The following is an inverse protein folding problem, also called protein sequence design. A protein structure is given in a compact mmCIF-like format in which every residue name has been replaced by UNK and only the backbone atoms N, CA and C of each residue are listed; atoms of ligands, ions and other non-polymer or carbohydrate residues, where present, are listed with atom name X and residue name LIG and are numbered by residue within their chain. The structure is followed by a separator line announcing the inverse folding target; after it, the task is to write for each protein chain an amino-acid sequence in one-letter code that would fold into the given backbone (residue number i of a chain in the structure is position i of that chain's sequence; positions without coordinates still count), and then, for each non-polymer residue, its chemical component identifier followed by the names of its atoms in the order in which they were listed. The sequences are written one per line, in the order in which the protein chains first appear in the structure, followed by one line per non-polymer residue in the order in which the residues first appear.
data_IF_816308919647
#
_entry.id   IF_816308919647
#
_cell.length_a   1.000
_cell.length_b   1.000
_cell.length_c   1.000
_cell.angle_alpha   90.00
_cell.angle_beta   90.00
_cell.angle_gamma   90.00
#
_symmetry.space_group_name_H-M   'P 1'
#
loop_
_entity.id
_entity.type
_entity.pdbx_description
1 polymer ?
#
# COMPACT_ATOMS: atom_id res chain seq x y z
N UNK A 1 10.84 -17.94 3.58
CA UNK A 1 10.90 -18.41 5.40
C UNK A 1 9.99 -19.59 5.96
N UNK A 2 10.37 -19.90 7.60
CA UNK A 2 9.60 -20.69 7.82
C UNK A 2 7.92 -20.45 8.21
N UNK A 3 7.51 -20.89 8.83
CA UNK A 3 5.95 -21.01 8.76
C UNK A 3 5.59 -20.10 10.20
N UNK A 4 6.76 -20.23 11.17
CA UNK A 4 6.76 -19.24 12.26
C UNK A 4 7.10 -17.90 12.18
N UNK A 5 8.11 -17.96 11.33
CA UNK A 5 9.07 -16.72 10.58
C UNK A 5 7.62 -15.82 9.72
N UNK A 6 7.32 -16.47 9.02
CA UNK A 6 5.83 -15.98 7.70
C UNK A 6 4.94 -15.23 8.67
N UNK A 7 4.17 -15.83 10.00
CA UNK A 7 3.27 -15.78 10.15
C UNK A 7 3.72 -14.36 11.53
N UNK A 8 5.05 -14.55 11.65
CA UNK A 8 5.34 -13.50 12.87
C UNK A 8 5.71 -11.96 11.80
N UNK A 9 6.43 -12.16 10.38
CA UNK A 9 6.37 -11.40 9.14
C UNK A 9 4.64 -10.52 9.29
N UNK A 10 3.99 -11.23 8.69
CA UNK A 10 2.30 -10.78 8.26
C UNK A 10 1.98 -10.05 9.55
N UNK A 11 2.12 -10.54 10.93
CA UNK A 11 1.68 -9.78 12.19
C UNK A 11 2.52 -8.72 12.10
N UNK A 12 3.46 -8.74 12.14
CA UNK A 12 4.34 -7.13 12.19
C UNK A 12 4.08 -6.38 11.06
N UNK A 13 3.60 -6.66 10.04
CA UNK A 13 3.57 -6.26 8.45
C UNK A 13 1.92 -5.58 8.93
N UNK A 14 1.48 -5.98 9.25
CA UNK A 14 -0.30 -5.61 9.70
C UNK A 14 -0.41 -4.62 11.20
N UNK A 15 0.70 -5.37 11.71
CA UNK A 15 0.87 -4.20 12.85
C UNK A 15 1.72 -2.74 12.23
N UNK A 16 2.46 -2.36 11.69
CA UNK A 16 2.84 -1.08 11.15
C UNK A 16 2.04 -1.10 10.16
N UNK A 17 1.17 -1.80 9.14
CA UNK A 17 0.52 -1.20 8.08
C UNK A 17 -0.86 -0.16 8.67
N UNK A 18 -1.22 -0.19 10.44
CA UNK A 18 -1.80 0.78 10.56
C UNK A 18 -1.59 1.43 11.80
N UNK A 19 -0.88 1.36 12.98
CA UNK A 19 -0.13 2.34 13.49
C UNK A 19 0.60 2.99 13.00
N UNK A 20 1.98 2.40 11.80
CA UNK A 20 2.66 3.46 10.98
C UNK A 20 1.81 4.28 10.23
N UNK A 21 1.04 4.06 9.49
CA UNK A 21 0.32 4.82 8.42
C UNK A 21 -0.38 5.69 9.31
N UNK A 22 -0.69 5.33 9.75
CA UNK A 22 -1.59 6.99 11.22
C UNK A 22 -0.68 7.53 11.75
N UNK A 23 0.33 7.28 12.24
CA UNK A 23 1.64 7.87 12.72
C UNK A 23 2.40 9.11 11.50
N UNK A 24 2.04 8.22 10.33
CA UNK A 24 3.08 8.58 9.18
C UNK A 24 1.93 9.94 8.27
N UNK A 25 0.70 9.22 8.28
CA UNK A 25 -0.62 10.66 8.43
C UNK A 25 -0.44 11.91 8.80
N UNK A 26 -0.33 11.80 10.27
CA UNK A 26 -0.50 12.46 11.67
C UNK A 26 1.13 13.62 11.26
N UNK A 27 1.97 13.33 11.03
CA UNK A 27 3.22 13.45 11.37
C UNK A 27 3.33 14.61 9.40
N UNK A 28 3.09 14.03 8.42
CA UNK A 28 2.87 14.48 7.04
C UNK A 28 2.10 16.10 7.38
N UNK A 29 0.60 15.73 7.75
CA UNK A 29 -0.35 16.56 7.79
C UNK A 29 0.30 17.83 8.56
N UNK A 30 0.96 17.37 10.13
CA UNK A 30 1.55 18.25 10.39
C UNK A 30 3.10 18.97 9.82
N UNK A 31 3.54 18.36 9.40
CA UNK A 31 4.84 19.02 8.73
C UNK A 31 3.96 19.65 7.54
N UNK A 32 3.20 19.21 6.52
CA UNK A 32 2.11 20.11 5.61
C UNK A 32 1.85 21.96 6.06
N UNK A 33 1.04 21.35 7.10
CA UNK A 33 0.99 22.97 7.70
C UNK A 33 2.25 23.82 8.02
N UNK A 34 3.10 22.94 8.83
CA UNK A 34 4.41 23.59 9.19
C UNK A 34 4.67 24.89 7.71
N UNK A 35 5.17 24.01 6.55
CA UNK A 35 5.69 24.43 5.67
C UNK A 35 4.68 25.32 4.98
N UNK A 36 3.18 25.58 5.39
CA UNK A 36 2.45 26.49 4.99
C UNK A 36 2.13 27.47 5.73
N UNK A 37 2.94 27.53 7.15
CA UNK A 37 2.70 28.56 7.70
C UNK A 37 4.00 29.32 7.91
N UNK A 38 4.85 28.59 7.47
CA UNK A 38 6.30 29.42 6.97
C UNK A 38 5.96 30.29 5.75
N UNK A 39 5.38 29.51 4.81
CA UNK A 39 5.00 30.09 3.64
C UNK A 39 3.90 31.26 3.95
N UNK A 40 2.92 31.48 4.79
CA UNK A 40 2.33 32.60 5.47
C UNK A 40 3.50 33.60 5.92
N UNK A 41 4.19 33.29 6.88
CA UNK A 41 5.63 34.17 7.31
C UNK A 41 6.26 35.01 5.83
N UNK A 42 6.72 34.75 5.43
CA UNK A 42 7.30 34.59 4.15
C UNK A 42 6.60 35.78 3.30
N UNK A 43 4.74 35.43 2.93
CA UNK A 43 3.71 36.49 2.43
C UNK A 43 4.14 37.54 3.43
N UNK A 44 3.83 37.65 4.36
CA UNK A 44 3.90 38.46 5.33
C UNK A 44 5.39 39.74 5.10
N UNK A 45 6.70 39.10 5.73
CA UNK A 45 7.51 39.49 5.31
C UNK A 45 8.19 39.79 4.18
N UNK A 46 7.57 39.45 3.35
CA UNK A 46 8.21 40.18 1.43
C UNK A 46 7.72 40.60 1.24
N UNK A 47 6.02 40.78 1.27
CA UNK A 47 5.06 40.72 0.53
C UNK A 47 4.38 42.29 1.16
N UNK A 48 3.98 41.16 2.45
CA UNK A 48 3.06 42.72 2.66
C UNK A 48 3.63 43.75 3.80
N UNK A 49 4.67 43.75 4.49
CA UNK A 49 5.47 44.55 5.66
C UNK A 49 5.81 45.66 4.30
N UNK A 50 6.40 45.01 3.16
CA UNK A 50 7.09 46.39 2.48
C UNK A 50 6.58 47.18 1.68
N UNK A 51 4.88 46.85 1.62
CA UNK A 51 3.98 47.72 0.59
C UNK A 51 3.38 48.87 1.42
N UNK A 52 4.07 49.15 3.25
CA UNK A 52 2.81 50.17 3.64
C UNK A 52 1.67 50.44 3.55
N UNK A 53 0.56 49.03 3.13
CA UNK A 53 -0.60 48.36 3.57
C UNK A 53 -0.90 49.41 5.10
N UNK A 54 -2.33 49.59 5.16
CA UNK A 54 -2.81 49.56 6.81
C UNK A 54 -2.75 48.16 7.52
N UNK A 55 -2.69 48.07 8.81
CA UNK A 55 -2.15 47.37 9.52
C UNK A 55 -3.83 46.32 9.50
N UNK A 56 -4.68 46.92 9.55
CA UNK A 56 -6.30 46.32 9.41
C UNK A 56 -6.47 45.69 8.12
N UNK A 57 -5.71 45.77 7.03
CA UNK A 57 -6.03 45.32 5.68
C UNK A 57 -4.77 44.24 5.38
N UNK A 58 -3.41 44.31 6.19
CA UNK A 58 -2.38 43.27 6.41
C UNK A 58 -2.54 42.30 6.82
N UNK A 59 -3.12 42.22 7.92
CA UNK A 59 -3.94 41.41 8.67
C UNK A 59 -5.11 40.12 8.30
N UNK A 60 -6.09 41.68 7.50
CA UNK A 60 -7.34 40.29 7.12
C UNK A 60 -6.88 39.75 5.17
N UNK A 61 -5.62 40.33 4.46
CA UNK A 61 -4.96 39.29 3.77
C UNK A 61 -4.46 38.37 4.26
N UNK A 62 -3.18 38.07 5.97
CA UNK A 62 -3.01 37.57 5.41
C UNK A 62 -3.84 36.19 6.94
N UNK A 63 -4.93 36.54 7.02
CA UNK A 63 -5.49 35.34 7.64
C UNK A 63 -6.72 34.98 6.26
N UNK A 64 -6.69 35.93 5.34
CA UNK A 64 -7.59 35.06 4.29
C UNK A 64 -5.93 33.50 3.45
N UNK A 65 -4.67 34.66 3.28
CA UNK A 65 -3.77 33.61 3.24
C UNK A 65 -3.75 32.41 3.86
N UNK A 66 -3.45 31.99 5.34
CA UNK A 66 -3.08 31.44 6.04
C UNK A 66 -4.58 30.49 6.20
N UNK A 67 -5.46 31.39 5.87
CA UNK A 67 -6.61 30.03 5.60
C UNK A 67 -7.03 29.53 4.41
N UNK A 68 -6.45 29.81 3.70
CA UNK A 68 -6.23 28.75 2.14
C UNK A 68 -4.62 27.61 2.37
N UNK A 69 -3.51 28.57 2.96
CA UNK A 69 -2.27 27.93 3.06
C UNK A 69 -2.30 26.73 3.80
N UNK A 70 -2.91 26.77 4.94
CA UNK A 70 -2.78 25.60 6.45
C UNK A 70 -3.55 24.55 5.97
N UNK A 71 -4.72 24.64 5.27
CA UNK A 71 -5.45 23.27 5.13
C UNK A 71 -5.29 22.92 3.81
N UNK A 72 -4.55 23.55 2.56
CA UNK A 72 -3.99 23.26 1.53
C UNK A 72 -3.08 22.45 2.02
N UNK A 73 -2.01 23.29 2.58
CA UNK A 73 -0.83 22.17 3.27
C UNK A 73 -0.77 21.12 3.96
N UNK A 74 -2.15 20.83 5.36
CA UNK A 74 -2.27 19.80 5.67
C UNK A 74 -2.57 18.73 4.44
N UNK A 75 -3.49 19.22 3.53
CA UNK A 75 -4.18 17.94 2.53
C UNK A 75 -2.86 17.90 1.36
N UNK A 76 -1.81 18.50 1.01
CA UNK A 76 -0.89 18.06 -0.07
C UNK A 76 0.07 17.29 1.28
N UNK A 77 0.42 17.13 2.14
CA UNK A 77 0.86 16.72 3.53
C UNK A 77 0.31 14.91 3.28
N UNK A 78 -1.24 15.20 3.68
CA UNK A 78 -1.40 13.74 3.74
C UNK A 78 -1.57 12.76 2.89
N UNK A 79 -1.63 13.55 1.07
CA UNK A 79 -1.37 12.77 -0.15
C UNK A 79 -0.57 12.25 -0.09
N UNK A 80 0.82 13.38 0.02
CA UNK A 80 2.04 12.66 0.12
C UNK A 80 2.64 11.34 1.01
N UNK A 81 2.01 11.58 2.17
CA UNK A 81 1.93 10.56 3.23
C UNK A 81 1.32 8.85 2.48
N UNK A 82 0.28 9.41 2.07
CA UNK A 82 -0.93 7.95 1.48
C UNK A 82 0.05 7.77 0.25
N UNK A 83 0.72 8.40 -0.33
CA UNK A 83 0.93 7.89 -1.91
C UNK A 83 2.75 6.89 -1.05
N UNK A 84 3.40 7.34 0.04
CA UNK A 84 4.78 6.95 0.67
C UNK A 84 4.70 5.74 0.61
N UNK A 85 2.91 5.65 2.03
CA UNK A 85 2.64 4.83 2.86
C UNK A 85 2.28 3.16 1.73
N UNK A 86 1.84 3.36 0.87
CA UNK A 86 1.41 2.69 0.07
C UNK A 86 2.25 2.32 -0.92
N UNK A 87 3.52 2.65 -1.58
CA UNK A 87 4.28 2.02 -1.69
C UNK A 87 5.06 1.15 -0.91
N UNK A 88 5.65 1.83 0.36
CA UNK A 88 6.30 0.92 0.68
C UNK A 88 5.46 -0.31 1.43
N UNK A 89 4.00 -0.41 1.67
CA UNK A 89 3.86 -1.02 2.21
C UNK A 89 2.76 -2.30 0.97
N UNK A 90 2.92 -1.67 0.17
CA UNK A 90 2.76 -2.72 -1.31
C UNK A 90 3.45 -3.47 -1.39
N UNK A 91 4.79 -2.91 -1.64
CA UNK A 91 6.30 -3.64 -1.81
C UNK A 91 6.57 -4.67 -0.59
N UNK A 92 6.32 -4.30 0.63
CA UNK A 92 5.83 -5.61 1.46
C UNK A 92 5.62 -6.42 2.11
N UNK A 93 4.09 -6.21 1.35
CA UNK A 93 3.02 -7.02 1.08
C UNK A 93 3.79 -8.49 0.13
N UNK A 94 4.06 -7.71 -0.86
CA UNK A 94 4.62 -8.40 -2.68
C UNK A 94 5.81 -9.15 -1.88
N UNK A 95 7.07 -8.32 -1.40
CA UNK A 95 7.98 -9.48 -0.87
C UNK A 95 7.22 -10.83 0.18
N UNK A 96 6.57 -10.60 0.70
CA UNK A 96 6.04 -11.64 1.87
C UNK A 96 4.94 -12.55 0.83
N UNK A 97 4.11 -12.11 -0.42
CA UNK A 97 3.35 -12.74 -0.61
C UNK A 97 4.00 -14.07 -1.11
N UNK A 98 5.35 -14.35 -2.18
CA UNK A 98 6.18 -15.08 -2.47
C UNK A 98 6.12 -16.35 -1.67
N UNK A 99 6.67 -15.94 -0.37
CA UNK A 99 6.96 -17.09 0.75
C UNK A 99 5.67 -17.52 1.41
N UNK A 100 4.20 -16.65 1.29
CA UNK A 100 2.95 -17.15 1.56
C UNK A 100 2.69 -18.16 0.71
N UNK A 101 2.71 -17.91 -0.91
CA UNK A 101 2.12 -18.99 -1.51
C UNK A 101 2.72 -20.26 -1.71
N UNK A 102 4.39 -20.13 -1.15
CA UNK A 102 4.82 -21.84 -1.09
C UNK A 102 4.68 -22.33 0.29
N UNK A 103 4.19 -21.34 1.11
CA UNK A 103 3.60 -22.61 2.48
C UNK A 103 2.26 -22.75 2.07
N UNK A 104 1.21 -21.66 1.44
CA UNK A 104 -0.50 -22.41 1.09
C UNK A 104 -0.47 -23.63 0.21
N UNK A 105 0.40 -23.51 -0.99
CA UNK A 105 1.04 -24.80 -2.12
C UNK A 105 1.44 -25.46 -1.31
N UNK A 106 2.47 -25.69 -0.09
CA UNK A 106 3.51 -26.97 0.32
C UNK A 106 2.44 -27.36 1.13
N UNK A 107 1.51 -26.42 1.87
CA UNK A 107 -0.02 -26.85 2.86
C UNK A 107 -0.80 -28.15 1.65
N UNK A 108 -1.37 -27.44 0.55
CA UNK A 108 -2.24 -28.06 0.00
C UNK A 108 -1.67 -29.56 -0.39
N UNK A 109 -0.52 -29.39 -0.90
CA UNK A 109 -0.08 -30.73 -1.30
C UNK A 109 0.46 -32.11 -0.66
N UNK A 110 0.57 -31.28 1.00
CA UNK A 110 0.96 -32.32 2.24
C UNK A 110 -0.41 -33.26 1.89
N UNK A 111 -1.83 -33.05 1.49
CA UNK A 111 -2.67 -33.74 0.70
C UNK A 111 -2.73 -34.41 -0.22
N UNK A 112 -2.02 -34.28 -1.65
CA UNK A 112 -1.41 -34.99 -2.75
C UNK A 112 -0.32 -35.11 -2.63
N UNK A 113 0.23 -36.66 -2.50
CA UNK A 113 1.54 -36.69 -2.39
C UNK A 113 1.78 -37.18 -3.59
N UNK A 114 0.68 -37.87 -4.47
CA UNK A 114 0.84 -37.73 -6.31
C UNK A 114 -0.14 -36.86 -6.50
N UNK A 115 0.08 -36.69 -7.50
CA UNK A 115 -0.75 -35.63 -7.91
C UNK A 115 -1.32 -35.94 -9.49
N UNK A 116 -2.98 -37.08 -9.18
CA UNK A 116 -3.43 -37.29 -10.49
C UNK A 116 -4.47 -36.59 -10.73
N UNK A 117 -3.97 -36.90 -12.28
CA UNK A 117 -4.88 -35.47 -13.28
C UNK A 117 -6.73 -35.62 -12.93
N UNK A 118 -7.17 -36.12 -12.23
CA UNK A 118 -8.95 -36.53 -11.72
C UNK A 118 -8.82 -35.25 -10.68
N UNK A 119 -7.72 -34.93 -10.08
CA UNK A 119 -8.20 -33.65 -8.52
C UNK A 119 -8.68 -32.13 -9.96
N UNK A 120 -9.67 -32.14 -9.11
CA UNK A 120 -10.52 -31.02 -9.37
C UNK A 120 -10.34 -29.56 -9.39
N UNK A 121 -10.30 -28.75 -10.02
CA UNK A 121 -9.95 -27.42 -9.71
C UNK A 121 -10.75 -26.37 -8.26
N UNK A 122 -11.75 -27.51 -8.21
CA UNK A 122 -13.13 -26.85 -7.18
C UNK A 122 -12.08 -27.96 -6.24
N UNK A 123 -11.77 -28.84 -5.86
CA UNK A 123 -11.09 -29.57 -4.72
C UNK A 123 -9.46 -28.90 -4.37
N UNK A 124 -9.03 -28.34 -5.26
CA UNK A 124 -7.81 -27.74 -5.36
C UNK A 124 -7.70 -26.35 -3.92
N UNK A 125 -9.20 -25.99 -5.01
CA UNK A 125 -9.77 -24.65 -4.45
C UNK A 125 -9.81 -24.52 -2.65
N UNK A 126 -10.69 -25.51 -2.55
CA UNK A 126 -11.06 -25.59 -1.17
C UNK A 126 -9.96 -26.52 -0.32
N UNK A 127 -9.09 -27.16 -0.43
CA UNK A 127 -7.67 -27.20 0.00
C UNK A 127 -7.34 -25.92 0.28
N UNK A 128 -7.31 -25.07 -0.49
CA UNK A 128 -6.35 -23.63 -0.39
C UNK A 128 -6.90 -22.90 0.58
N UNK A 129 -8.29 -22.82 0.73
CA UNK A 129 -9.02 -22.03 1.24
C UNK A 129 -8.70 -22.44 2.71
N UNK A 130 -9.16 -23.89 3.05
CA UNK A 130 -8.82 -24.26 3.97
C UNK A 130 -7.51 -24.03 4.78
N UNK A 131 -6.10 -24.15 4.01
CA UNK A 131 -4.83 -23.99 4.18
C UNK A 131 -4.67 -22.56 4.43
N UNK A 132 -5.10 -21.26 4.07
CA UNK A 132 -5.63 -20.26 4.18
C UNK A 132 -5.82 -19.34 5.09
N UNK A 133 -7.89 -20.41 5.75
CA UNK A 133 -8.28 -20.07 6.64
C UNK A 133 -7.52 -20.31 8.16
N UNK A 134 -6.78 -21.53 8.06
CA UNK A 134 -5.84 -22.20 9.50
C UNK A 134 -4.70 -20.81 9.76
N UNK A 135 -3.85 -20.56 8.30
CA UNK A 135 -3.01 -19.53 8.51
C UNK A 135 -3.34 -18.05 9.18
N UNK A 136 -4.72 -17.91 8.54
CA UNK A 136 -5.33 -16.29 8.96
C UNK A 136 -5.93 -16.75 10.79
N UNK A 137 -6.10 -17.63 10.78
CA UNK A 137 -6.39 -18.39 12.34
C UNK A 137 -4.91 -17.94 13.78
N UNK A 138 -3.90 -18.29 12.54
CA UNK A 138 -2.69 -18.47 13.18
C UNK A 138 -2.31 -17.09 13.52
N UNK A 139 -2.27 -16.27 12.70
CA UNK A 139 -1.90 -14.62 12.90
C UNK A 139 -2.34 -14.18 14.15
N UNK A 140 -4.09 -15.11 14.81
CA UNK A 140 -4.38 -14.70 15.66
C UNK A 140 -5.13 -13.01 15.87
N UNK A 141 -5.58 -12.60 14.47
CA UNK A 141 -6.28 -11.34 14.15
C UNK A 141 -7.59 -11.48 15.03
N UNK A 142 -7.72 -11.64 15.90
CA UNK A 142 -9.23 -11.61 16.57
C UNK A 142 -9.14 -10.71 17.87
N UNK A 143 -10.43 -10.30 17.84
CA UNK A 143 -10.44 -8.92 18.51
C UNK A 143 -10.35 -7.41 18.25
N UNK A 144 -11.74 -6.57 18.34
CA UNK A 144 -11.56 -5.39 18.28
C UNK A 144 -11.58 -5.30 16.33
N UNK A 145 -11.95 -3.62 16.29
CA UNK A 145 -12.30 -3.09 14.87
C UNK A 145 -10.98 -3.22 13.90
N UNK A 146 -9.81 -3.27 14.34
CA UNK A 146 -8.44 -3.02 13.87
C UNK A 146 -8.14 -4.71 13.28
N UNK A 147 -8.85 -5.87 14.05
CA UNK A 147 -8.73 -6.88 13.92
C UNK A 147 -9.38 -7.61 12.39
N UNK A 148 -10.48 -6.70 12.38
CA UNK A 148 -11.75 -6.78 11.19
C UNK A 148 -10.92 -6.43 9.91
N UNK A 149 -10.12 -5.18 10.22
CA UNK A 149 -9.69 -5.00 8.59
C UNK A 149 -8.19 -5.81 8.50
N UNK A 150 -7.81 -6.00 9.35
CA UNK A 150 -6.74 -7.47 9.08
C UNK A 150 -7.11 -8.19 8.21
N UNK A 151 -8.24 -8.98 8.76
CA UNK A 151 -8.39 -9.71 8.35
C UNK A 151 -9.29 -9.51 6.94
N UNK A 152 -9.54 -8.58 6.89
CA UNK A 152 -10.23 -8.33 5.07
C UNK A 152 -9.17 -8.26 4.49
N UNK A 153 -8.28 -7.31 4.38
CA UNK A 153 -6.94 -7.36 3.03
C UNK A 153 -6.80 -8.77 3.56
N UNK A 154 -6.41 -9.27 4.41
CA UNK A 154 -5.67 -10.97 4.50
C UNK A 154 -7.36 -11.48 3.87
N UNK A 155 -8.22 -11.59 3.60
CA UNK A 155 -8.43 -12.47 3.00
C UNK A 155 -9.03 -12.09 1.40
N UNK A 156 -8.85 -10.51 0.86
CA UNK A 156 -8.15 -10.17 0.01
C UNK A 156 -7.04 -10.54 -0.70
N UNK A 157 -5.98 -10.73 -0.26
CA UNK A 157 -4.63 -11.65 -0.70
C UNK A 157 -4.93 -13.18 -0.74
N UNK A 158 -5.49 -13.64 0.00
CA UNK A 158 -5.81 -15.18 0.07
C UNK A 158 -6.44 -15.54 -1.17
N UNK A 159 -7.67 -14.80 -1.70
CA UNK A 159 -8.11 -14.60 -2.84
C UNK A 159 -7.53 -14.60 -4.07
N UNK A 160 -6.64 -13.50 -4.24
CA UNK A 160 -5.19 -13.35 -5.09
C UNK A 160 -4.80 -14.55 -5.80
N UNK A 161 -3.78 -14.82 -4.20
CA UNK A 161 -3.00 -16.12 -4.14
C UNK A 161 -3.66 -17.39 -5.14
N UNK A 162 -5.12 -17.32 -4.50
CA UNK A 162 -5.96 -18.69 -4.74
C UNK A 162 -6.36 -18.90 -6.14
N UNK A 163 -6.23 -17.65 -6.99
CA UNK A 163 -6.48 -17.48 -8.32
C UNK A 163 -5.22 -17.88 -9.30
N UNK A 164 -3.87 -17.24 -8.89
CA UNK A 164 -2.72 -17.77 -8.89
C UNK A 164 -2.03 -19.00 -9.44
N UNK A 165 -2.53 -19.62 -7.74
CA UNK A 165 -2.41 -21.26 -7.44
C UNK A 165 -3.27 -21.78 -8.49
N UNK A 166 -4.58 -22.07 -8.67
CA UNK A 166 -5.45 -22.39 -9.63
C UNK A 166 -5.03 -22.45 -11.22
N UNK A 167 -4.69 -20.80 -11.26
CA UNK A 167 -4.39 -21.05 -12.90
C UNK A 167 -2.97 -21.80 -13.27
N UNK A 168 -2.13 -21.14 -12.44
CA UNK A 168 -1.01 -22.02 -12.64
C UNK A 168 -0.73 -23.37 -12.65
N UNK A 169 -1.16 -24.09 -11.63
CA UNK A 169 -2.00 -25.48 -11.28
C UNK A 169 -2.50 -26.20 -12.32
N UNK A 170 -3.48 -25.44 -13.19
CA UNK A 170 -4.25 -26.57 -14.03
C UNK A 170 -3.45 -25.72 -15.76
N UNK A 171 -2.49 -25.04 -15.91
CA UNK A 171 -1.70 -24.78 -16.72
C UNK A 171 -0.72 -25.93 -16.67
N UNK A 172 -0.12 -25.99 -16.05
CA UNK A 172 0.86 -27.09 -15.95
C UNK A 172 0.41 -28.27 -15.93
N UNK A 173 -0.73 -28.76 -15.16
CA UNK A 173 -1.55 -30.59 -15.64
C UNK A 173 -1.87 -30.27 -17.00
N UNK A 174 -1.97 -28.92 -17.69
CA UNK A 174 -2.55 -29.13 -19.41
C UNK A 174 -1.10 -29.28 -20.40
N UNK A 175 0.06 -28.60 -19.65
CA UNK A 175 0.78 -29.11 -20.60
C UNK A 175 1.74 -30.19 -20.66
N UNK A 176 1.26 -31.37 -19.59
CA UNK A 176 1.98 -32.72 -19.52
C UNK A 176 0.77 -33.93 -19.68
N UNK A 177 0.53 -33.88 -21.27
CA UNK A 177 -0.58 -34.90 -21.57
C UNK A 177 0.24 -36.23 -21.43
N UNK A 178 0.29 -36.99 -20.14
CA UNK A 178 1.00 -38.43 -19.96
C UNK A 178 1.37 -38.89 -19.48
N UNK A 179 2.47 -37.55 -18.68
CA UNK A 179 3.30 -38.20 -17.66
C UNK A 179 2.85 -37.50 -15.58
N UNK A 180 3.16 -38.03 -15.18
CA UNK A 180 3.21 -37.40 -13.37
C UNK A 180 3.67 -36.07 -13.41
N UNK A 181 2.43 -35.00 -13.24
CA UNK A 181 2.89 -33.47 -13.36
C UNK A 181 3.49 -34.06 -11.61
N UNK A 182 5.06 -33.37 -11.25
CA UNK A 182 5.62 -33.73 -10.26
C UNK A 182 5.77 -32.19 -9.35
N UNK A 183 5.61 -32.58 -8.45
CA UNK A 183 5.60 -31.13 -7.48
C UNK A 183 6.39 -29.89 -7.45
N UNK A 184 7.17 -30.09 -8.25
CA UNK A 184 8.95 -29.49 -8.63
C UNK A 184 8.20 -28.70 -9.80
N UNK A 185 7.66 -29.23 -10.35
CA UNK A 185 6.91 -28.49 -11.35
C UNK A 185 6.35 -27.66 -11.33
N UNK A 186 4.78 -27.46 -10.35
CA UNK A 186 4.00 -27.00 -10.19
C UNK A 186 4.32 -26.14 -9.12
N UNK A 187 5.27 -26.18 -8.11
CA UNK A 187 6.52 -25.21 -7.42
C UNK A 187 7.22 -24.00 -7.90
N UNK A 188 7.59 -24.80 -9.32
CA UNK A 188 8.83 -23.86 -10.23
C UNK A 188 7.89 -23.03 -10.77
N UNK A 189 6.56 -23.30 -11.50
CA UNK A 189 5.42 -22.70 -11.73
C UNK A 189 4.92 -21.50 -11.52
N UNK A 190 4.50 -21.95 -10.34
CA UNK A 190 3.50 -20.76 -8.94
C UNK A 190 4.42 -20.02 -8.24
N UNK A 191 6.20 -20.56 -8.09
CA UNK A 191 7.05 -19.28 -8.06
C UNK A 191 7.70 -18.01 -8.99
N UNK A 192 7.19 -18.50 -10.37
CA UNK A 192 7.18 -17.53 -11.52
C UNK A 192 6.49 -16.61 -11.54
N UNK A 193 5.53 -15.90 -10.54
CA UNK A 193 4.20 -15.51 -10.48
C UNK A 193 5.08 -13.92 -10.51
N UNK A 194 4.57 -12.91 -11.56
CA UNK A 194 5.53 -11.94 -11.79
C UNK A 194 5.48 -10.76 -10.40
N UNK A 195 6.14 -11.15 -9.34
CA UNK A 195 6.32 -10.22 -8.33
C UNK A 195 6.74 -9.06 -8.66
N UNK A 196 7.80 -8.97 -9.58
CA UNK A 196 8.64 -7.80 -9.98
C UNK A 196 8.52 -6.70 -11.00
N UNK A 197 7.38 -7.30 -11.82
CA UNK A 197 6.53 -6.62 -12.87
C UNK A 197 5.34 -6.29 -12.34
N UNK A 198 5.13 -5.91 -11.41
CA UNK A 198 3.95 -5.27 -10.14
C UNK A 198 4.62 -4.91 -9.42
N UNK A 199 6.31 -4.77 -8.50
CA UNK A 199 6.78 -3.87 -8.01
C UNK A 199 7.14 -2.80 -8.70
N UNK A 200 7.30 -3.00 -10.01
CA UNK A 200 8.03 -1.88 -11.13
C UNK A 200 7.38 -0.86 -11.45
N UNK A 201 5.83 -1.28 -11.67
CA UNK A 201 4.48 -0.70 -11.99
C UNK A 201 4.14 0.18 -11.02
N UNK A 202 4.04 -0.25 -9.63
CA UNK A 202 3.84 0.29 -8.73
C UNK A 202 5.11 1.39 -7.86
N UNK A 203 6.07 1.23 -8.16
CA UNK A 203 7.16 2.71 -7.75
C UNK A 203 6.89 3.42 -9.07
N UNK A 204 7.19 2.90 -10.32
CA UNK A 204 7.07 4.09 -10.93
C UNK A 204 5.86 5.16 -11.03
N UNK A 205 4.75 4.71 -11.00
CA UNK A 205 3.17 5.38 -10.57
C UNK A 205 3.39 6.35 -9.58
N UNK A 206 4.06 5.31 -8.36
CA UNK A 206 3.68 6.29 -7.36
C UNK A 206 4.53 7.28 -7.20
N UNK A 207 5.99 7.08 -7.68
CA UNK A 207 6.81 8.37 -8.39
C UNK A 207 6.37 9.82 -8.93
N UNK A 208 5.44 9.65 -9.96
CA UNK A 208 4.27 10.32 -11.09
C UNK A 208 3.65 11.03 -10.23
N UNK A 209 2.88 10.04 -9.25
CA UNK A 209 2.24 10.77 -8.47
C UNK A 209 2.35 11.55 -7.23
N UNK A 210 3.22 11.25 -6.89
CA UNK A 210 4.08 12.45 -5.41
C UNK A 210 4.92 13.49 -6.35
N UNK A 211 5.09 13.58 -7.49
CA UNK A 211 5.66 14.86 -8.73
C UNK A 211 4.64 15.36 -8.59
N UNK A 212 3.65 15.24 -9.43
CA UNK A 212 2.26 15.76 -9.70
C UNK A 212 1.56 16.37 -8.11
N UNK A 213 1.78 15.61 -7.01
CA UNK A 213 1.08 16.22 -5.96
C UNK A 213 1.89 17.39 -5.32
N UNK A 214 3.55 17.54 -6.07
CA UNK A 214 4.24 18.48 -5.62
C UNK A 214 4.32 19.76 -6.61
N UNK A 215 4.01 19.37 -7.85
CA UNK A 215 3.81 20.28 -8.92
C UNK A 215 2.63 21.42 -8.52
N UNK A 216 0.92 20.61 -8.10
CA UNK A 216 -0.03 20.72 -8.01
C UNK A 216 0.28 21.88 -6.26
N UNK A 217 0.65 21.46 -5.56
CA UNK A 217 1.35 22.28 -4.59
C UNK A 217 2.08 23.49 -4.72
N UNK A 218 2.63 23.56 -5.57
CA UNK A 218 3.96 24.64 -5.32
C UNK A 218 2.52 26.03 -6.48
N UNK A 219 2.20 25.18 -7.79
CA UNK A 219 1.07 25.86 -8.53
C UNK A 219 0.26 26.55 -7.27
N UNK A 220 -0.58 25.73 -6.85
CA UNK A 220 -1.73 26.11 -5.40
C UNK A 220 -0.95 27.06 -4.38
N UNK A 221 0.14 27.18 -4.02
CA UNK A 221 0.82 27.57 -2.73
C UNK A 221 0.90 29.33 -3.44
N UNK A 222 1.88 29.40 -4.18
CA UNK A 222 2.16 30.64 -5.22
C UNK A 222 0.95 31.82 -5.38
N UNK A 223 -0.36 31.17 -5.14
CA UNK A 223 -1.45 32.01 -5.21
C UNK A 223 -1.68 33.18 -4.43
N UNK A 224 -1.62 32.88 -3.86
CA UNK A 224 -1.21 34.17 -2.18
C UNK A 224 -0.52 35.53 -2.76
N UNK A 225 0.82 35.27 -3.23
CA UNK A 225 1.56 36.08 -3.67
C UNK A 225 1.50 36.40 -5.30
N UNK A 226 1.24 35.23 -5.94
CA UNK A 226 0.86 35.99 -7.09
C UNK A 226 -0.31 36.84 -7.41
N UNK A 227 -1.53 37.45 -6.70
CA UNK A 227 -2.49 37.89 -6.32
C UNK A 227 -1.77 39.21 -5.89
N UNK A 228 -1.04 39.13 -4.96
CA UNK A 228 -0.40 40.64 -3.94
C UNK A 228 1.08 41.01 -5.38
N UNK A 229 1.23 40.31 -6.17
CA UNK A 229 2.14 41.10 -7.05
C UNK A 229 2.01 41.36 -8.03
N UNK A 230 0.51 41.41 -8.60
CA UNK A 230 -0.27 42.35 -9.72
C UNK A 230 -1.22 43.32 -8.94
N UNK A 231 -0.90 43.83 -7.67
CA UNK A 231 -1.71 44.81 -7.32
C UNK A 231 -0.23 45.91 -6.35
#
# INVERSE_FOLDING_TARGET
MDRTQLVTYWRNFFSDLLVGTFKSLFLFATAGMFLAALAGWGLDTWFLDPTGLSMGLQWLILILALGWLLPLGMFHGLVASALATVGKKLKEAVNGLHDLLDILVKGVFSYYPNLSKNISKKELGEKFDQIGHKFMEDLKLKGGPISYIKGLIFRIILKALKFFFLDDMMEEISKKPGEEVTRADIESAVRRVGVEFLLSTIHDNIMILQAANAIVMLLLFSLPFGILAFF
#
